data_IF_538221130935
#
_entry.id   IF_538221130935
#
_cell.length_a   1.000
_cell.length_b   1.000
_cell.length_c   1.000
_cell.angle_alpha   90.00
_cell.angle_beta   90.00
_cell.angle_gamma   90.00
#
_symmetry.space_group_name_H-M   'P 1'
#
loop_
_entity.id
_entity.type
_entity.pdbx_description
1 polymer ?
#
# COMPACT_ATOMS: atom_id res chain seq x y z
N UNK A 1 2.75 19.07 -1.20
CA UNK A 1 2.59 18.45 0.20
C UNK A 1 1.51 19.35 0.66
N UNK A 2 0.45 18.40 1.17
CA UNK A 2 -0.31 18.82 2.25
C UNK A 2 0.05 19.30 3.61
N UNK A 3 -0.45 20.61 4.14
CA UNK A 3 0.31 20.53 5.68
C UNK A 3 -0.81 19.68 6.23
N UNK A 4 -1.99 19.38 6.43
CA UNK A 4 -3.18 18.68 7.26
C UNK A 4 -3.57 17.53 6.47
N UNK A 5 -4.20 16.54 6.87
CA UNK A 5 -5.60 15.94 5.97
C UNK A 5 -6.69 16.63 5.59
N UNK A 6 -7.10 16.34 4.52
CA UNK A 6 -8.47 17.28 4.48
C UNK A 6 -9.18 17.11 5.84
N UNK A 7 -10.06 17.77 5.97
CA UNK A 7 -11.80 17.65 7.07
C UNK A 7 -12.44 17.72 6.44
N UNK A 8 -12.70 16.48 6.39
CA UNK A 8 -13.86 15.28 5.43
C UNK A 8 -14.18 13.98 6.82
N UNK A 9 -15.95 13.57 6.38
CA UNK A 9 -15.68 12.62 7.15
C UNK A 9 -15.11 11.25 7.23
N UNK A 10 -15.28 10.55 8.38
CA UNK A 10 -13.66 9.48 8.29
C UNK A 10 -14.35 8.02 9.21
N UNK A 11 -13.66 7.04 8.73
CA UNK A 11 -13.87 6.09 8.57
C UNK A 11 -12.66 5.34 9.23
N UNK A 12 -12.80 4.87 10.51
CA UNK A 12 -12.03 4.06 11.30
C UNK A 12 -11.23 2.71 10.96
N UNK A 13 -10.14 1.83 10.97
CA UNK A 13 -10.15 1.02 11.25
C UNK A 13 -10.65 0.10 10.69
N UNK A 14 -11.19 -0.15 8.87
CA UNK A 14 -12.32 -0.95 7.90
C UNK A 14 -11.08 -2.25 7.71
N UNK A 15 -11.68 -3.03 7.36
CA UNK A 15 -11.27 -4.54 6.47
C UNK A 15 -11.98 -4.27 5.70
N UNK A 16 -11.34 -4.09 4.35
CA UNK A 16 -11.80 -4.54 2.87
C UNK A 16 -11.20 -5.54 2.47
N UNK A 17 -12.07 -6.25 1.82
CA UNK A 17 -11.94 -7.39 0.80
C UNK A 17 -12.37 -7.40 -0.38
N UNK A 18 -11.54 -8.05 -1.42
CA UNK A 18 -11.13 -7.72 -2.59
C UNK A 18 -11.10 -9.01 -2.98
N UNK A 19 -12.19 -9.58 -3.86
CA UNK A 19 -12.56 -10.69 -4.98
C UNK A 19 -11.62 -10.67 -5.64
N UNK A 20 -11.86 -9.38 -6.34
CA UNK A 20 -11.46 -9.49 -8.04
C UNK A 20 -9.50 -9.66 -7.40
N UNK A 21 -9.17 -8.90 -6.65
CA UNK A 21 -7.84 -9.17 -6.10
C UNK A 21 -7.29 -10.22 -5.50
N UNK A 22 -8.32 -11.15 -5.08
CA UNK A 22 -7.89 -12.02 -3.81
C UNK A 22 -6.90 -11.60 -2.56
N UNK A 23 -6.87 -10.40 -2.05
CA UNK A 23 -6.91 -9.94 -1.26
C UNK A 23 -7.28 -9.05 -0.62
N UNK A 24 -6.99 -8.91 1.09
CA UNK A 24 -7.67 -8.18 1.95
C UNK A 24 -7.07 -6.62 2.68
N UNK A 25 -7.35 -5.56 2.72
CA UNK A 25 -6.75 -4.77 2.88
C UNK A 25 -7.31 -4.48 4.51
N UNK A 26 -6.26 -3.81 5.90
CA UNK A 26 -7.17 -2.61 6.32
C UNK A 26 -6.23 -1.49 6.53
N UNK A 27 -7.33 -0.49 6.34
CA UNK A 27 -7.06 0.76 6.33
C UNK A 27 -7.07 1.20 7.69
N UNK A 28 -6.36 2.18 8.01
CA UNK A 28 -6.39 2.49 9.29
C UNK A 28 -7.46 3.70 9.27
N UNK A 29 -7.42 4.85 8.48
CA UNK A 29 -8.55 5.66 8.08
C UNK A 29 -9.03 5.78 6.40
N UNK A 30 -10.32 6.34 5.97
CA UNK A 30 -11.12 6.07 5.21
C UNK A 30 -11.50 7.67 5.05
N UNK A 31 -10.68 9.10 4.36
CA UNK A 31 -11.95 10.05 4.43
C UNK A 31 -12.79 9.70 3.33
N UNK A 32 -14.19 10.36 3.31
CA UNK A 32 -14.98 10.16 2.78
C UNK A 32 -15.26 11.22 1.90
N UNK A 33 -15.86 11.28 0.38
CA UNK A 33 -16.35 13.04 -0.36
C UNK A 33 -17.09 12.53 -1.07
N UNK A 34 -18.68 12.18 -1.33
CA UNK A 34 -19.18 11.81 -2.48
C UNK A 34 -19.20 10.50 -2.34
N UNK A 35 -18.56 11.02 -3.80
CA UNK A 35 -18.21 9.53 -4.89
C UNK A 35 -17.36 9.10 -4.89
N UNK A 36 -16.08 10.07 -3.78
CA UNK A 36 -14.47 9.67 -3.71
C UNK A 36 -14.62 8.96 -2.36
N UNK A 37 -13.15 8.51 -2.50
CA UNK A 37 -12.62 8.03 -1.08
C UNK A 37 -11.68 8.20 -1.10
N UNK A 38 -10.24 8.52 -0.21
CA UNK A 38 -9.35 8.57 0.26
C UNK A 38 -8.49 7.83 1.31
N UNK A 39 -8.00 6.93 1.34
CA UNK A 39 -7.62 5.87 1.97
C UNK A 39 -6.30 6.63 2.97
N UNK A 40 -6.22 6.46 4.24
CA UNK A 40 -5.01 7.14 4.80
C UNK A 40 -4.58 5.87 5.59
N UNK A 41 -3.13 5.75 5.41
CA UNK A 41 -2.20 4.63 6.20
C UNK A 41 -0.65 6.13 7.04
N UNK A 42 -1.73 5.97 8.29
CA UNK A 42 -0.28 6.44 9.02
C UNK A 42 0.62 5.44 9.41
N UNK A 43 2.08 6.32 9.48
CA UNK A 43 2.92 5.94 9.40
C UNK A 43 3.46 5.95 10.84
N UNK A 44 4.16 5.18 11.70
CA UNK A 44 5.30 5.66 13.45
C UNK A 44 6.17 5.53 12.86
N UNK A 45 6.83 6.38 11.80
CA UNK A 45 8.08 6.61 11.45
C UNK A 45 8.30 7.62 10.95
N UNK A 46 9.43 8.51 10.98
CA UNK A 46 9.19 9.85 10.35
C UNK A 46 9.36 9.55 8.73
N UNK A 47 8.80 10.78 7.76
CA UNK A 47 9.35 10.62 6.13
C UNK A 47 10.81 10.44 5.97
N UNK A 48 10.53 9.51 5.47
CA UNK A 48 11.39 9.43 4.09
C UNK A 48 11.87 10.05 3.25
N UNK A 49 13.39 10.42 2.79
CA UNK A 49 13.60 11.34 2.17
C UNK A 49 13.26 11.42 0.13
N UNK A 50 13.16 9.97 0.40
CA UNK A 50 12.47 9.35 -0.86
C UNK A 50 10.73 8.09 0.02
N UNK A 51 9.97 8.46 -1.14
CA UNK A 51 8.69 7.66 -0.82
C UNK A 51 9.07 6.15 -1.18
N UNK A 52 9.11 5.10 -0.30
CA UNK A 52 9.82 3.65 -0.17
C UNK A 52 8.77 3.29 -1.15
N UNK A 53 8.50 2.56 -1.53
CA UNK A 53 8.02 1.44 -2.98
C UNK A 53 7.18 0.87 -1.91
N UNK A 54 7.46 0.46 -0.87
CA UNK A 54 6.60 -0.51 0.26
C UNK A 54 5.42 0.10 1.18
N UNK A 55 6.05 1.57 1.17
CA UNK A 55 4.28 2.51 1.46
C UNK A 55 3.66 2.47 0.59
N UNK A 56 4.27 3.02 -0.90
CA UNK A 56 3.60 3.44 -2.21
C UNK A 56 2.73 2.26 -2.25
N UNK A 57 3.07 1.15 -2.64
CA UNK A 57 1.90 0.00 -2.93
C UNK A 57 1.25 -0.93 -1.79
N UNK A 58 1.64 -0.54 -0.66
CA UNK A 58 0.72 -0.43 0.35
C UNK A 58 -0.74 0.09 -0.08
N UNK A 59 -0.22 1.39 -0.12
CA UNK A 59 -1.71 2.29 -0.50
C UNK A 59 -2.32 2.38 -1.90
N UNK A 60 -2.14 1.84 -2.80
CA UNK A 60 -2.57 1.59 -3.89
C UNK A 60 -3.19 0.31 -3.73
N UNK A 61 -2.73 -0.53 -2.97
CA UNK A 61 -3.58 -1.69 -2.42
C UNK A 61 -4.53 -1.66 -1.50
N UNK A 62 -4.64 -0.79 -0.38
CA UNK A 62 -5.83 -0.02 0.02
C UNK A 62 -6.87 0.86 -0.77
N UNK A 63 -6.10 0.94 -1.74
CA UNK A 63 -7.43 2.16 -2.75
C UNK A 63 -7.77 0.94 -3.72
N UNK A 64 -7.09 0.10 -4.35
CA UNK A 64 -8.06 -1.04 -4.90
C UNK A 64 -8.73 -1.32 -4.28
N UNK A 65 -8.83 -1.74 -2.96
CA UNK A 65 -9.69 -2.48 -2.06
C UNK A 65 -10.83 -1.65 -1.61
N UNK A 66 -10.79 -0.35 -1.27
CA UNK A 66 -12.07 1.15 -1.32
C UNK A 66 -12.67 0.78 -2.42
N UNK A 67 -12.02 1.48 -3.85
CA UNK A 67 -12.89 1.22 -4.95
C UNK A 67 -13.76 0.07 -5.09
N UNK A 68 -13.84 -1.13 -5.35
CA UNK A 68 -14.02 -3.01 -5.12
C UNK A 68 -15.23 -2.39 -4.13
N UNK A 69 -14.69 -2.47 -2.69
CA UNK A 69 -15.69 -2.53 -1.49
C UNK A 69 -16.30 -1.63 -2.35
N UNK A 70 -16.26 -0.39 -2.00
CA UNK A 70 -17.36 0.34 -1.70
C UNK A 70 -17.67 1.05 -2.73
N UNK A 71 -17.26 0.83 -4.00
CA UNK A 71 -18.07 1.58 -4.99
C UNK A 71 -17.28 2.75 -5.04
N UNK A 72 -16.35 3.41 -4.84
CA UNK A 72 -15.82 4.95 -4.67
C UNK A 72 -14.69 5.49 -5.26
N UNK A 73 -14.77 6.54 -6.40
CA UNK A 73 -13.34 6.27 -6.82
C UNK A 73 -12.12 6.91 -5.68
N UNK A 74 -10.61 6.35 -5.84
CA UNK A 74 -9.56 6.92 -5.15
C UNK A 74 -8.85 7.61 -5.94
N UNK A 75 -8.90 8.73 -6.20
CA UNK A 75 -7.95 9.10 -7.46
C UNK A 75 -6.65 9.93 -6.33
N UNK A 76 -6.19 9.92 -5.02
CA UNK A 76 -5.48 9.87 -3.57
C UNK A 76 -5.75 9.09 -2.64
N UNK A 77 -4.38 8.58 -2.42
CA UNK A 77 -4.08 8.15 -1.27
C UNK A 77 -3.27 9.06 -0.21
N UNK A 78 -3.03 9.09 0.86
CA UNK A 78 -2.49 9.75 2.21
C UNK A 78 -1.75 9.11 3.08
N UNK A 79 -0.56 9.36 3.09
CA UNK A 79 0.52 8.49 3.92
C UNK A 79 0.88 9.79 5.08
N UNK A 80 0.31 9.78 6.34
CA UNK A 80 0.74 10.08 7.24
C UNK A 80 1.81 9.98 7.99
N UNK A 81 3.03 11.02 8.06
CA UNK A 81 3.74 10.31 9.44
C UNK A 81 4.00 11.07 10.70
N UNK A 82 5.38 9.84 11.49
CA UNK A 82 5.03 10.73 13.08
C UNK A 82 5.26 12.24 13.01
N UNK A 83 6.50 12.59 12.13
CA UNK A 83 6.86 13.94 11.94
C UNK A 83 6.03 14.91 11.61
N UNK A 84 4.59 14.39 11.00
CA UNK A 84 3.34 15.32 10.70
C UNK A 84 3.35 15.60 9.61
N UNK A 85 4.57 15.05 8.72
CA UNK A 85 4.43 15.29 7.39
C UNK A 85 3.28 14.43 6.59
N UNK A 86 2.74 14.79 5.39
CA UNK A 86 1.60 14.20 4.53
C UNK A 86 1.78 14.05 3.32
N UNK A 87 2.22 13.15 2.58
CA UNK A 87 2.45 12.95 1.43
C UNK A 87 0.92 12.42 0.75
N UNK A 88 0.45 13.23 -0.42
CA UNK A 88 -0.52 12.76 -1.14
C UNK A 88 -0.25 11.87 -2.11
N UNK A 89 -0.40 10.91 -2.68
CA UNK A 89 0.06 9.68 -3.41
C UNK A 89 -1.16 9.84 -4.48
N UNK A 90 -1.20 10.58 -6.04
CA UNK A 90 -1.63 9.71 -6.79
C UNK A 90 -2.17 8.43 -7.17
N UNK A 91 -3.53 8.14 -7.12
CA UNK A 91 -3.69 6.61 -7.43
C UNK A 91 -3.29 6.33 -9.23
N UNK A 92 -2.55 6.19 -9.61
CA UNK A 92 -2.50 6.17 -11.41
C UNK A 92 -3.22 4.82 -11.64
N UNK A 93 -3.55 4.73 -13.01
CA UNK A 93 -4.02 3.27 -13.46
C UNK A 93 -2.60 2.24 -13.87
N UNK A 94 -1.40 3.00 -14.09
CA UNK A 94 -0.23 2.37 -14.18
C UNK A 94 0.35 2.34 -13.20
N UNK A 95 -0.44 2.61 -11.58
CA UNK A 95 0.19 2.01 -9.99
C UNK A 95 -0.47 1.03 -9.80
N UNK A 96 -2.07 1.05 -10.55
CA UNK A 96 -2.78 0.05 -10.29
C UNK A 96 -1.96 -1.28 -10.96
N UNK A 97 -2.46 -1.13 -12.11
CA UNK A 97 -1.45 -2.25 -13.11
C UNK A 97 -0.39 -2.94 -12.24
N UNK A 98 0.76 -2.23 -11.70
CA UNK A 98 2.05 -2.55 -11.81
C UNK A 98 1.39 -3.47 -10.14
N UNK A 99 0.73 -3.16 -9.50
CA UNK A 99 0.16 -3.42 -8.00
C UNK A 99 -0.62 -5.05 -8.38
N UNK A 100 -1.41 -4.77 -9.66
CA UNK A 100 -1.93 -6.41 -9.99
C UNK A 100 -0.50 -7.13 -10.70
N UNK A 101 0.04 -7.15 -11.32
CA UNK A 101 1.40 -7.76 -11.70
C UNK A 101 2.12 -8.54 -10.37
N UNK A 102 2.04 -7.61 -9.58
CA UNK A 102 2.52 -7.96 -8.48
C UNK A 102 1.72 -8.91 -7.47
N UNK A 103 0.56 -9.19 -7.10
CA UNK A 103 -0.36 -9.56 -6.42
C UNK A 103 -0.42 -10.70 -7.27
N UNK A 104 0.13 -10.81 -8.76
CA UNK A 104 -0.26 -12.22 -9.56
C UNK A 104 1.17 -12.94 -9.00
N UNK A 105 2.40 -12.44 -9.25
CA UNK A 105 3.50 -12.78 -9.33
C UNK A 105 3.50 -13.72 -7.88
N UNK A 106 2.59 -13.05 -6.62
CA UNK A 106 2.91 -13.19 -5.40
C UNK A 106 2.01 -14.60 -5.09
N UNK A 107 1.30 -14.52 -5.96
CA UNK A 107 0.72 -15.48 -6.65
C UNK A 107 0.44 -16.61 -6.99
N UNK A 108 1.85 -16.84 -8.39
CA UNK A 108 2.33 -17.76 -8.66
C UNK A 108 3.72 -18.65 -7.81
N UNK A 109 4.26 -17.50 -7.06
CA UNK A 109 5.23 -18.18 -5.85
C UNK A 109 4.56 -18.97 -4.78
N UNK A 110 3.24 -18.63 -4.62
CA UNK A 110 2.70 -19.60 -3.71
C UNK A 110 2.12 -20.35 -4.01
N UNK A 111 1.95 -20.50 -5.43
CA UNK A 111 0.86 -22.06 -6.04
C UNK A 111 2.23 -23.03 -6.02
N UNK A 112 3.15 -22.36 -6.46
CA UNK A 112 4.27 -23.35 -7.35
C UNK A 112 5.35 -23.58 -6.20
N UNK A 113 5.08 -23.22 -5.03
CA UNK A 113 6.35 -22.97 -4.41
C UNK A 113 7.61 -22.34 -4.46
N UNK A 114 7.62 -21.61 -5.40
CA UNK A 114 8.82 -21.12 -6.32
C UNK A 114 9.42 -20.14 -5.50
N UNK A 115 10.11 -19.61 -4.67
CA UNK A 115 11.00 -19.21 -3.82
C UNK A 115 11.80 -17.38 -5.34
N UNK A 116 11.43 -16.69 -5.23
CA UNK A 116 11.18 -15.24 -6.12
C UNK A 116 13.28 -15.35 -5.68
N UNK A 117 13.56 -14.23 -6.85
CA UNK A 117 14.83 -13.75 -7.27
C UNK A 117 14.98 -13.21 -6.09
N UNK A 118 16.29 -13.53 -5.45
CA UNK A 118 16.93 -12.78 -4.40
C UNK A 118 17.16 -11.38 -5.14
N UNK A 119 16.55 -10.20 -3.93
CA UNK A 119 16.74 -8.40 -3.85
C UNK A 119 18.18 -8.37 -4.35
N UNK A 120 18.18 -7.65 -5.95
CA UNK A 120 19.83 -7.11 -5.94
C UNK A 120 20.18 -6.05 -4.43
N UNK A 121 19.35 -5.89 -4.04
CA UNK A 121 20.00 -4.34 -2.57
C UNK A 121 20.32 -5.53 -1.90
N UNK A 122 21.94 -5.75 -1.62
CA UNK A 122 22.37 -7.01 -0.50
C UNK A 122 21.89 -6.24 1.31
N UNK A 123 21.81 -4.54 1.17
CA UNK A 123 21.19 -4.08 2.20
C UNK A 123 20.21 -4.47 2.89
N UNK A 124 18.97 -4.82 1.72
CA UNK A 124 17.65 -5.45 2.68
C UNK A 124 18.02 -6.55 3.05
N UNK A 125 18.80 -7.36 2.23
CA UNK A 125 18.90 -8.88 3.22
C UNK A 125 19.66 -8.53 4.93
N UNK A 126 20.29 -7.66 5.61
CA UNK A 126 20.68 -7.37 6.12
C UNK A 126 19.44 -7.33 7.63
N UNK A 127 18.66 -5.99 6.87
CA UNK A 127 17.17 -6.54 7.93
C UNK A 127 15.79 -7.51 7.47
N UNK A 128 16.12 -8.60 6.60
CA UNK A 128 15.53 -9.54 6.11
C UNK A 128 15.27 -11.06 7.46
N UNK A 129 14.32 -10.66 7.70
CA UNK A 129 13.91 -12.01 8.76
C UNK A 129 14.43 -13.32 8.18
N UNK A 130 13.83 -13.66 6.96
CA UNK A 130 14.37 -15.05 6.19
C UNK A 130 15.93 -15.04 6.31
N UNK A 131 16.83 -13.54 6.48
CA UNK A 131 18.38 -13.96 6.12
C UNK A 131 19.35 -15.00 6.19
N UNK A 132 18.99 -15.91 7.69
CA UNK A 132 19.70 -16.67 8.04
C UNK A 132 19.07 -18.57 7.15
N UNK A 133 17.92 -18.33 6.54
CA UNK A 133 17.59 -19.17 6.07
C UNK A 133 17.83 -19.15 4.38
N UNK A 134 17.59 -18.17 3.99
CA UNK A 134 18.23 -17.70 2.38
C UNK A 134 19.56 -17.80 2.26
N UNK A 135 19.19 -18.95 0.81
CA UNK A 135 21.00 -19.54 0.91
C UNK A 135 21.59 -18.70 -0.28
N UNK A 136 20.92 -17.50 -0.87
CA UNK A 136 21.19 -17.01 -2.28
C UNK A 136 21.68 -15.07 -2.09
N UNK A 137 22.73 -15.48 -1.10
CA UNK A 137 23.47 -14.11 -1.40
C UNK A 137 24.29 -13.81 -1.89
#
# INVERSE_FOLDING_TARGET
MVKDLPSLPREYNRTLYSEEYGMNARVDCILLKGKEAYPVEFKASPKPGVLYNTHKYQAVAQALAVEEALGKEVPYAYLKYANGEVVELAITPRLKEKLVAMIEEIGKIVEHERLPRPTDSRKKCRGCFYSNLCRRL
#
